data_IF_819206217127
#
_entry.id   IF_819206217127
#
_cell.length_a   1.000
_cell.length_b   1.000
_cell.length_c   1.000
_cell.angle_alpha   90.00
_cell.angle_beta   90.00
_cell.angle_gamma   90.00
#
_symmetry.space_group_name_H-M   'P 1'
#
loop_
_entity.id
_entity.type
_entity.pdbx_description
1 polymer ?
#
# COMPACT_ATOMS: atom_id res chain seq x y z
N UNK A 1 -8.80 -16.05 0.64
CA UNK A 1 -7.59 -16.85 1.24
C UNK A 1 -7.43 -17.03 2.16
N UNK A 2 -7.70 -16.10 2.84
CA UNK A 2 -7.07 -16.58 4.43
C UNK A 2 -7.77 -17.11 5.36
N UNK A 3 -9.33 -17.47 4.72
CA UNK A 3 -10.23 -18.58 5.77
C UNK A 3 -9.97 -20.09 5.33
N UNK A 4 -9.04 -20.15 4.05
CA UNK A 4 -8.89 -21.69 3.31
C UNK A 4 -7.69 -22.12 3.68
N UNK A 5 -6.76 -21.11 3.19
CA UNK A 5 -5.23 -21.43 3.31
C UNK A 5 -4.51 -20.19 3.48
N UNK A 6 -4.37 -20.27 5.10
CA UNK A 6 -4.11 -18.93 6.34
C UNK A 6 -2.58 -18.63 5.70
N UNK A 7 -1.74 -19.78 5.69
CA UNK A 7 -0.34 -19.93 5.55
C UNK A 7 -0.05 -19.79 4.39
N UNK A 8 -0.57 -20.00 3.13
CA UNK A 8 -0.30 -19.83 1.58
C UNK A 8 0.49 -21.07 0.96
N UNK A 9 0.49 -22.69 1.99
CA UNK A 9 1.03 -23.98 1.52
C UNK A 9 -0.02 -24.33 0.29
N UNK A 10 -1.33 -24.75 0.30
CA UNK A 10 -1.57 -24.93 -0.92
C UNK A 10 -1.36 -23.98 -2.29
N UNK A 11 -1.56 -23.01 -1.99
CA UNK A 11 -0.98 -21.85 -3.82
C UNK A 11 0.45 -21.94 -3.59
N UNK A 12 1.28 -21.95 -2.92
CA UNK A 12 2.64 -22.26 -2.84
C UNK A 12 3.22 -23.40 -3.25
N UNK A 13 2.27 -24.68 -2.74
CA UNK A 13 2.84 -26.33 -3.25
C UNK A 13 2.49 -26.08 -5.45
N UNK A 14 1.63 -25.45 -5.77
CA UNK A 14 1.07 -25.52 -6.91
C UNK A 14 2.07 -24.12 -7.42
N UNK A 15 2.39 -23.07 -6.99
CA UNK A 15 3.40 -21.80 -7.42
C UNK A 15 4.09 -21.91 -6.63
N UNK A 16 5.34 -22.97 -7.38
CA UNK A 16 7.18 -22.79 -6.50
C UNK A 16 7.48 -21.69 -6.32
N UNK A 17 7.61 -20.54 -7.09
CA UNK A 17 7.98 -19.31 -6.66
C UNK A 17 7.61 -18.79 -5.58
N UNK A 18 5.87 -19.08 -5.25
CA UNK A 18 5.90 -18.11 -3.89
C UNK A 18 6.45 -18.56 -2.82
N UNK A 19 6.92 -19.84 -2.74
CA UNK A 19 7.81 -20.69 -1.25
C UNK A 19 8.43 -19.81 -1.00
N UNK A 20 9.65 -19.06 -1.53
CA UNK A 20 10.66 -18.13 -1.31
C UNK A 20 9.51 -16.64 -0.35
N UNK A 21 8.64 -16.45 -0.68
CA UNK A 21 7.94 -15.51 0.35
C UNK A 21 7.52 -15.45 1.40
N UNK A 22 7.33 -15.01 2.16
CA UNK A 22 6.85 -15.16 3.42
C UNK A 22 5.52 -15.26 3.44
N UNK A 23 4.64 -16.14 4.46
CA UNK A 23 3.50 -15.99 4.66
C UNK A 23 2.16 -15.32 4.44
N UNK A 24 2.44 -14.24 4.39
CA UNK A 24 1.82 -13.29 4.55
C UNK A 24 1.99 -12.34 2.88
N UNK A 25 2.39 -13.16 2.11
CA UNK A 25 2.70 -12.35 0.86
C UNK A 25 2.14 -13.48 -0.21
N UNK A 26 2.13 -14.70 -0.17
CA UNK A 26 1.69 -15.57 -0.64
C UNK A 26 0.62 -16.10 -1.52
N UNK A 27 -0.64 -14.89 -0.97
CA UNK A 27 -1.46 -14.48 -1.53
C UNK A 27 -1.85 -13.48 -2.11
N UNK A 28 -0.71 -12.28 -1.99
CA UNK A 28 -0.81 -11.34 -2.31
C UNK A 28 0.69 -10.44 -2.84
N UNK A 29 1.46 -11.26 -3.73
CA UNK A 29 2.87 -11.49 -4.10
C UNK A 29 2.92 -9.89 -4.27
N UNK A 30 2.00 -9.49 -4.68
CA UNK A 30 2.09 -7.62 -5.54
C UNK A 30 3.58 -8.12 -6.46
N UNK A 31 3.99 -7.25 -6.89
CA UNK A 31 5.02 -7.32 -8.31
C UNK A 31 6.49 -8.21 -8.04
N UNK A 32 6.24 -9.08 -6.65
CA UNK A 32 7.27 -9.91 -7.19
C UNK A 32 7.28 -11.26 -7.37
N UNK A 33 5.79 -11.46 -7.75
CA UNK A 33 5.12 -12.29 -9.28
C UNK A 33 4.14 -11.83 -10.17
N UNK A 34 4.02 -12.04 -11.13
CA UNK A 34 2.82 -11.40 -11.98
C UNK A 34 2.18 -10.84 -12.01
N UNK A 35 1.85 -9.81 -12.88
CA UNK A 35 1.09 -8.63 -12.96
C UNK A 35 -0.55 -9.23 -12.97
N UNK A 36 -1.56 -8.41 -12.31
CA UNK A 36 -2.68 -8.92 -12.52
C UNK A 36 -2.96 -8.18 -13.57
N UNK A 37 -3.69 -9.43 -14.32
CA UNK A 37 -4.25 -9.15 -15.89
C UNK A 37 -5.41 -8.63 -16.16
N UNK A 38 -6.20 -8.93 -14.78
CA UNK A 38 -7.58 -8.37 -14.42
C UNK A 38 -7.74 -7.84 -12.93
N UNK A 39 -8.63 -6.79 -12.76
CA UNK A 39 -8.36 -5.94 -11.51
C UNK A 39 -10.04 -6.82 -10.68
N UNK A 40 -9.69 -6.88 -9.54
CA UNK A 40 -10.63 -7.39 -8.66
C UNK A 40 -11.97 -6.63 -8.58
N UNK A 41 -13.30 -7.26 -8.94
CA UNK A 41 -14.57 -6.11 -8.84
C UNK A 41 -14.86 -5.59 -7.25
N UNK A 42 -14.34 -6.23 -6.27
CA UNK A 42 -14.28 -5.96 -4.80
C UNK A 42 -13.46 -6.47 -3.62
N UNK A 43 -12.98 -6.19 -2.88
CA UNK A 43 -12.05 -6.47 -2.05
C UNK A 43 -10.52 -5.58 -2.16
N UNK A 44 -9.50 -6.05 -1.77
CA UNK A 44 -8.15 -4.92 -1.76
C UNK A 44 -7.24 -4.91 -3.21
N UNK A 45 -7.52 -3.80 -4.00
CA UNK A 45 -7.03 -3.61 -5.26
C UNK A 45 -5.46 -2.59 -3.80
N UNK A 46 -4.58 -2.99 -3.84
CA UNK A 46 -3.83 -1.56 -3.56
C UNK A 46 -3.20 -1.73 -4.94
N UNK A 47 -3.37 -0.65 -5.50
CA UNK A 47 -3.41 0.13 -6.65
C UNK A 47 -1.16 0.35 -7.05
N UNK A 48 -0.86 0.05 -7.93
CA UNK A 48 0.81 -0.26 -8.35
C UNK A 48 0.64 1.41 -7.72
N UNK A 49 1.24 1.67 -6.66
CA UNK A 49 2.03 3.03 -6.48
C UNK A 49 3.43 2.74 -8.12
N UNK A 50 2.80 2.87 -9.11
CA UNK A 50 3.53 3.95 -10.16
C UNK A 50 3.10 5.27 -9.82
N UNK A 51 3.82 5.73 -8.55
CA UNK A 51 3.51 7.57 -8.30
C UNK A 51 4.95 7.23 -9.87
N UNK A 52 4.85 7.93 -10.70
CA UNK A 52 5.64 8.74 -11.25
C UNK A 52 6.14 9.30 -10.89
N UNK A 53 7.69 9.50 -10.61
CA UNK A 53 8.10 10.56 -9.34
C UNK A 53 7.92 12.06 -10.80
N UNK A 54 6.88 12.63 -10.38
CA UNK A 54 6.35 13.69 -11.14
C UNK A 54 7.31 14.93 -10.14
N UNK A 55 8.11 15.09 -11.24
CA UNK A 55 9.17 16.25 -11.13
C UNK A 55 8.51 17.74 -11.09
N UNK A 56 7.22 17.92 -10.13
CA UNK A 56 6.77 18.97 -9.74
C UNK A 56 7.52 19.90 -9.62
N UNK A 57 8.75 20.85 -10.30
CA UNK A 57 9.63 21.66 -9.54
C UNK A 57 7.95 22.92 -9.02
N UNK A 58 8.79 23.11 -7.53
CA UNK A 58 8.01 24.20 -7.15
C UNK A 58 7.00 24.23 -6.08
N UNK A 59 7.03 23.98 -5.28
CA UNK A 59 5.64 24.36 -4.63
C UNK A 59 6.34 24.28 -3.42
N UNK A 60 6.32 26.00 -2.62
CA UNK A 60 7.36 25.82 -1.34
C UNK A 60 6.17 25.81 -0.41
N UNK A 61 7.12 24.91 0.90
CA UNK A 61 6.78 24.73 2.53
C UNK A 61 6.30 26.22 2.53
N UNK A 62 4.58 26.00 2.58
CA UNK A 62 3.99 26.90 3.50
C UNK A 62 4.92 27.33 4.68
N UNK A 63 4.72 28.43 4.98
CA UNK A 63 5.43 28.59 6.38
C UNK A 63 4.31 27.71 7.50
N UNK A 64 4.70 27.50 8.62
CA UNK A 64 3.23 27.00 9.80
C UNK A 64 2.48 27.87 10.10
N UNK A 65 1.42 27.61 10.71
CA UNK A 65 0.78 28.55 11.21
C UNK A 65 1.40 29.43 12.57
N UNK A 66 0.52 30.49 12.55
CA UNK A 66 1.34 31.22 13.93
C UNK A 66 0.54 30.65 15.23
N UNK A 67 1.60 30.18 15.85
CA UNK A 67 1.61 29.86 17.53
C UNK A 67 0.12 30.93 17.92
N UNK A 68 -1.12 30.27 18.59
CA UNK A 68 -2.14 31.13 19.45
C UNK A 68 -1.00 31.40 20.64
N UNK A 69 -0.89 32.37 20.83
CA UNK A 69 0.00 32.84 22.04
C UNK A 69 -1.32 34.12 22.26
N UNK A 70 -2.03 34.20 23.61
CA UNK A 70 -2.86 35.52 23.82
C UNK A 70 -3.87 35.62 23.39
N UNK A 71 -4.90 34.96 23.58
CA UNK A 71 -5.85 35.06 23.77
C UNK A 71 -6.27 35.79 25.16
N UNK A 72 -6.02 37.04 25.81
CA UNK A 72 -6.63 37.39 26.83
C UNK A 72 -8.07 38.04 26.93
N UNK A 73 -8.94 37.86 28.20
CA UNK A 73 -10.26 38.33 27.95
C UNK A 73 -10.32 39.96 27.95
N UNK A 74 -11.11 40.11 27.41
CA UNK A 74 -11.74 41.88 27.35
C UNK A 74 -12.62 41.57 28.89
N UNK A 75 -12.41 42.39 29.39
CA UNK A 75 -13.56 43.21 30.11
C UNK A 75 -14.99 43.41 30.12
#
# INVERSE_FOLDING_TARGET
AQTYDPEGEYVSYWLPELRSLPKDRRHSPGISYVDRVVPLKFGAAPQHHHRPHRKDVGRASAPPPPSQEGRRPRR
#
